data_IF_256993283049
#
_entry.id   IF_256993283049
#
_cell.length_a   1.000
_cell.length_b   1.000
_cell.length_c   1.000
_cell.angle_alpha   90.00
_cell.angle_beta   90.00
_cell.angle_gamma   90.00
#
_symmetry.space_group_name_H-M   'P 1'
#
loop_
_entity.id
_entity.type
_entity.pdbx_description
1 polymer ?
#
# COMPACT_ATOMS: atom_id res chain seq x y z
N UNK A 1 -19.83 -33.09 2.77
CA UNK A 1 -19.20 -32.18 2.76
C UNK A 1 -18.12 -31.52 3.50
N UNK A 2 -16.58 -31.89 2.72
CA UNK A 2 -15.44 -31.33 2.92
C UNK A 2 -15.91 -29.95 3.16
N UNK A 3 -15.22 -29.60 4.53
CA UNK A 3 -15.01 -28.34 4.85
C UNK A 3 -13.28 -28.23 4.05
N UNK A 4 -13.31 -27.07 3.33
CA UNK A 4 -12.00 -26.56 2.57
C UNK A 4 -11.05 -26.77 4.13
N UNK A 5 -9.93 -27.32 3.27
CA UNK A 5 -8.60 -26.95 3.80
C UNK A 5 -7.86 -25.53 4.29
N UNK A 6 -7.17 -25.12 5.42
CA UNK A 6 -7.58 -23.59 5.83
C UNK A 6 -6.00 -23.22 4.43
N UNK A 7 -5.88 -23.96 3.90
CA UNK A 7 -4.54 -23.42 3.12
C UNK A 7 -5.29 -22.96 1.72
N UNK A 8 -6.65 -24.00 1.26
CA UNK A 8 -7.68 -23.70 0.20
C UNK A 8 -8.13 -22.13 0.20
N UNK A 9 -8.32 -21.85 1.40
CA UNK A 9 -8.95 -20.09 1.89
C UNK A 9 -7.95 -19.07 1.25
N UNK A 10 -6.88 -19.51 1.43
CA UNK A 10 -5.72 -18.55 1.40
C UNK A 10 -5.60 -18.10 -0.17
N UNK A 11 -5.84 -19.10 -1.07
CA UNK A 11 -5.86 -18.74 -2.41
C UNK A 11 -6.85 -17.91 -3.17
N UNK A 12 -7.88 -18.06 -2.56
CA UNK A 12 -8.67 -17.73 -3.29
C UNK A 12 -8.98 -16.13 -2.72
N UNK A 13 -9.87 -15.29 -3.41
CA UNK A 13 -10.63 -14.00 -2.76
C UNK A 13 -12.23 -14.73 -2.59
N UNK A 14 -12.84 -13.99 -1.55
CA UNK A 14 -13.81 -14.30 -1.00
C UNK A 14 -15.05 -14.00 -2.19
N UNK A 15 -14.81 -12.93 -2.94
CA UNK A 15 -15.59 -12.86 -4.23
C UNK A 15 -15.30 -13.27 -5.33
N UNK A 16 -15.80 -14.07 -6.09
CA UNK A 16 -15.23 -13.96 -7.30
C UNK A 16 -15.01 -12.92 -8.27
N UNK A 17 -13.71 -12.38 -8.82
CA UNK A 17 -13.33 -11.61 -9.59
C UNK A 17 -13.77 -11.49 -11.23
N UNK A 18 -14.37 -10.12 -11.48
CA UNK A 18 -15.33 -9.76 -12.33
C UNK A 18 -14.34 -9.52 -13.93
N UNK A 19 -14.14 -10.94 -14.75
CA UNK A 19 -12.96 -10.40 -15.81
C UNK A 19 -13.69 -9.17 -16.99
N UNK A 20 -15.25 -9.38 -17.13
CA UNK A 20 -15.77 -8.88 -17.73
C UNK A 20 -16.70 -7.53 -17.47
N UNK A 21 -16.35 -6.38 -17.00
CA UNK A 21 -17.01 -5.37 -16.60
C UNK A 21 -17.73 -4.68 -17.04
N UNK A 22 -18.92 -4.21 -16.07
CA UNK A 22 -20.30 -3.56 -17.01
C UNK A 22 -19.75 -2.32 -17.29
N UNK A 23 -20.20 -1.50 -18.33
CA UNK A 23 -19.66 0.17 -18.35
C UNK A 23 -18.36 0.16 -18.87
N UNK A 24 -18.58 1.50 -19.51
CA UNK A 24 -17.30 1.73 -20.77
C UNK A 24 -16.16 2.29 -19.57
N UNK A 25 -16.73 2.77 -18.63
CA UNK A 25 -15.76 3.63 -17.66
C UNK A 25 -14.80 2.57 -17.04
N UNK A 26 -15.37 1.30 -16.59
CA UNK A 26 -14.53 0.20 -16.07
C UNK A 26 -13.61 -0.83 -16.81
N UNK A 27 -14.18 -0.52 -18.28
CA UNK A 27 -13.42 -1.32 -19.39
C UNK A 27 -12.17 -0.62 -19.66
N UNK A 28 -12.12 0.92 -19.53
CA UNK A 28 -11.02 1.88 -19.76
C UNK A 28 -10.19 1.24 -18.39
N UNK A 29 -10.57 1.74 -17.60
CA UNK A 29 -9.87 1.10 -16.53
C UNK A 29 -9.17 -0.42 -16.37
N UNK A 30 -9.55 -1.32 -16.98
CA UNK A 30 -9.03 -2.49 -17.17
C UNK A 30 -7.99 -2.36 -17.90
N UNK A 31 -8.21 -1.64 -19.20
CA UNK A 31 -7.30 -1.55 -20.40
C UNK A 31 -6.05 -0.92 -19.80
N UNK A 32 -6.49 -0.03 -19.22
CA UNK A 32 -5.15 1.28 -18.32
C UNK A 32 -3.99 0.04 -17.66
N UNK A 33 -5.00 -0.45 -16.51
CA UNK A 33 -4.06 -1.12 -15.75
C UNK A 33 -3.37 -2.55 -16.57
N UNK A 34 -3.93 -3.22 -17.27
CA UNK A 34 -3.52 -4.05 -18.23
C UNK A 34 -1.75 -3.42 -18.47
N UNK A 35 -2.32 -2.14 -19.45
CA UNK A 35 -0.91 -1.86 -19.93
C UNK A 35 -0.11 -1.48 -19.08
N UNK A 36 -0.51 -0.81 -17.74
CA UNK A 36 0.65 -0.35 -17.00
C UNK A 36 1.38 -1.25 -16.09
N UNK A 37 0.38 -2.45 -16.02
CA UNK A 37 1.06 -3.55 -14.40
C UNK A 37 1.11 -4.82 -15.50
N UNK A 38 0.64 -5.21 -16.71
CA UNK A 38 0.90 -6.46 -17.47
C UNK A 38 -0.06 -7.45 -17.00
N UNK A 39 -1.52 -6.58 -16.08
CA UNK A 39 -2.41 -7.49 -15.82
C UNK A 39 -3.27 -6.78 -15.32
N UNK A 40 -4.62 -7.16 -15.08
CA UNK A 40 -5.93 -5.86 -14.14
C UNK A 40 -5.67 -6.73 -12.76
N UNK A 41 -5.33 -5.58 -11.96
CA UNK A 41 -5.31 -5.70 -10.41
C UNK A 41 -6.67 -6.06 -9.98
N UNK A 42 -6.22 -7.22 -8.98
CA UNK A 42 -7.67 -8.15 -8.86
C UNK A 42 -7.90 -7.32 -7.66
N UNK A 43 -7.98 -5.94 -6.74
CA UNK A 43 -8.93 -5.21 -6.13
C UNK A 43 -9.96 -4.64 -7.23
N UNK A 44 -9.66 -4.00 -7.96
CA UNK A 44 -10.56 -3.26 -9.52
C UNK A 44 -11.45 -4.47 -9.98
N UNK A 45 -10.69 -5.87 -10.24
CA UNK A 45 -11.93 -6.96 -10.28
C UNK A 45 -12.84 -7.24 -9.61
N UNK A 46 -12.33 -7.44 -8.06
CA UNK A 46 -13.19 -7.84 -6.92
C UNK A 46 -14.01 -6.59 -6.42
N UNK A 47 -13.54 -5.28 -5.73
CA UNK A 47 -14.09 -4.08 -5.63
C UNK A 47 -14.47 -3.26 -6.41
N UNK A 48 -13.57 -2.94 -7.33
CA UNK A 48 -13.90 -1.01 -8.11
C UNK A 48 -15.36 -1.58 -9.63
N UNK A 49 -15.01 -3.26 -9.87
CA UNK A 49 -15.91 -3.47 -10.87
C UNK A 49 -17.68 -3.41 -9.69
N UNK A 50 -17.54 -3.61 -9.26
CA UNK A 50 -18.86 -3.83 -8.07
C UNK A 50 -19.12 -2.02 -7.87
N UNK A 51 -18.14 -1.63 -6.78
CA UNK A 51 -18.35 -0.26 -6.34
C UNK A 51 -17.66 1.01 -7.16
N UNK A 52 -17.61 1.20 -8.49
CA UNK A 52 -16.73 1.99 -9.03
C UNK A 52 -16.24 3.31 -8.77
N UNK A 53 -17.66 4.16 -8.01
CA UNK A 53 -17.47 5.51 -7.59
C UNK A 53 -16.38 5.53 -6.57
N UNK A 54 -17.26 4.64 -5.23
CA UNK A 54 -16.06 4.54 -4.14
C UNK A 54 -14.92 3.91 -4.14
N UNK A 55 -14.60 2.99 -4.38
CA UNK A 55 -13.18 2.43 -4.68
C UNK A 55 -12.56 2.75 -5.58
N UNK A 56 -13.35 3.01 -7.05
CA UNK A 56 -12.47 3.45 -8.65
C UNK A 56 -11.92 4.89 -8.27
N UNK A 57 -13.09 5.85 -8.16
CA UNK A 57 -13.16 7.43 -7.77
C UNK A 57 -12.23 7.52 -6.91
N UNK A 58 -12.28 7.24 -5.58
CA UNK A 58 -11.68 7.57 -4.26
C UNK A 58 -10.66 6.83 -4.68
N UNK A 59 -10.11 5.96 -4.59
CA UNK A 59 -8.81 5.71 -4.74
C UNK A 59 -7.86 6.19 -5.93
N UNK A 60 -8.53 6.77 -7.04
CA UNK A 60 -8.11 7.91 -7.67
C UNK A 60 -7.70 9.30 -7.18
N UNK A 61 -8.81 9.25 -6.75
CA UNK A 61 -8.73 10.74 -5.67
C UNK A 61 -7.57 11.06 -5.07
N UNK A 62 -7.34 9.78 -4.32
CA UNK A 62 -5.85 9.60 -3.24
C UNK A 62 -5.07 10.38 -4.14
N UNK A 63 -4.75 8.85 -5.21
CA UNK A 63 -3.21 9.03 -5.68
C UNK A 63 -3.27 10.69 -6.44
N UNK A 64 -4.23 11.04 -6.90
CA UNK A 64 -3.69 12.89 -7.09
C UNK A 64 -3.98 13.62 -5.95
N UNK A 65 -4.04 13.45 -4.95
CA UNK A 65 -3.72 14.39 -3.67
C UNK A 65 -2.26 13.77 -3.22
N UNK A 66 -1.90 12.78 -3.12
CA UNK A 66 -0.58 12.00 -3.27
C UNK A 66 0.56 12.93 -3.52
N UNK A 67 0.59 13.13 -5.37
CA UNK A 67 1.36 13.92 -5.61
C UNK A 67 1.33 15.18 -5.33
N UNK A 68 0.33 15.62 -4.83
CA UNK A 68 0.73 17.02 -3.67
C UNK A 68 1.49 16.96 -2.54
N UNK A 69 1.75 16.60 -1.82
CA UNK A 69 2.71 16.12 -0.82
C UNK A 69 4.24 16.58 -0.74
N UNK A 70 4.11 16.93 -0.43
CA UNK A 70 5.92 17.63 0.66
C UNK A 70 6.89 16.34 0.78
N UNK A 71 6.54 15.24 1.39
CA UNK A 71 7.74 14.26 1.54
C UNK A 71 8.30 14.04 0.49
N UNK A 72 9.22 13.08 0.36
CA UNK A 72 10.00 12.31 -0.84
C UNK A 72 9.47 11.30 -1.26
N UNK A 73 9.51 10.93 -2.56
CA UNK A 73 8.54 9.61 -2.71
C UNK A 73 8.97 9.01 -2.14
N UNK A 74 10.31 8.55 -2.08
CA UNK A 74 10.87 7.60 -0.70
C UNK A 74 10.30 7.62 0.48
N UNK A 75 9.90 8.41 0.85
CA UNK A 75 9.68 8.84 2.26
C UNK A 75 7.67 8.09 1.99
N UNK A 76 7.23 8.51 1.31
CA UNK A 76 5.61 8.09 1.12
C UNK A 76 5.58 6.62 0.89
N UNK A 77 6.71 6.48 0.25
CA UNK A 77 6.34 4.75 -0.36
C UNK A 77 6.86 4.09 1.05
N UNK A 78 7.87 4.22 1.70
CA UNK A 78 8.63 3.49 2.96
C UNK A 78 7.25 3.91 3.93
N UNK A 79 6.50 4.74 4.53
CA UNK A 79 4.84 4.77 4.83
C UNK A 79 4.52 4.17 4.82
N UNK A 80 4.05 4.14 3.17
CA UNK A 80 2.82 3.12 3.28
C UNK A 80 3.33 1.65 3.15
N UNK A 81 4.31 1.14 2.69
CA UNK A 81 5.35 -0.17 2.56
C UNK A 81 4.94 -0.73 4.13
N UNK A 82 5.71 0.17 5.07
CA UNK A 82 5.80 -0.21 6.67
C UNK A 82 4.52 -0.23 7.02
N UNK A 83 3.20 0.65 6.91
CA UNK A 83 1.85 0.24 7.00
C UNK A 83 1.65 -1.15 6.78
N UNK A 84 2.07 -1.45 5.35
CA UNK A 84 1.48 -2.38 4.75
C UNK A 84 1.85 -3.60 5.39
N UNK A 85 3.01 -3.51 5.95
CA UNK A 85 3.82 -5.01 6.70
C UNK A 85 2.88 -5.16 7.87
N UNK A 86 3.39 -4.10 8.37
CA UNK A 86 2.25 -4.37 10.10
C UNK A 86 0.61 -4.59 9.85
N UNK A 87 0.03 -4.89 8.80
CA UNK A 87 -1.54 -5.22 8.61
C UNK A 87 -1.47 -6.23 7.68
N UNK A 88 0.03 -6.86 7.31
CA UNK A 88 0.35 -7.58 7.01
C UNK A 88 -0.83 -8.17 5.38
N UNK A 89 -0.82 -6.51 4.18
CA UNK A 89 -1.39 -7.00 3.11
C UNK A 89 -1.08 -7.21 2.28
N UNK A 90 -0.77 -8.35 2.25
CA UNK A 90 -0.02 -9.00 0.64
C UNK A 90 -0.01 -8.11 -0.38
N UNK A 91 -1.13 -8.02 -1.43
CA UNK A 91 -1.16 -7.18 -1.93
C UNK A 91 -0.37 -5.55 -2.33
N UNK A 92 -0.73 -4.96 -1.00
CA UNK A 92 -0.17 -3.84 -0.75
C UNK A 92 0.87 -3.81 -0.80
N UNK A 93 2.17 -4.69 -0.26
CA UNK A 93 3.23 -4.90 0.37
C UNK A 93 4.26 -5.35 -1.29
N UNK A 94 2.94 -5.99 -2.53
CA UNK A 94 3.77 -6.28 -3.92
C UNK A 94 3.36 -4.90 -4.56
N UNK A 95 2.66 -4.34 -4.89
CA UNK A 95 2.40 -3.10 -5.51
C UNK A 95 3.10 -1.99 -4.92
N UNK A 96 3.14 -1.77 -3.72
CA UNK A 96 4.42 -0.74 -2.92
C UNK A 96 5.44 -0.94 -3.77
N UNK A 97 6.20 -2.64 -3.70
CA UNK A 97 7.46 -2.82 -4.33
C UNK A 97 7.73 -2.97 -5.47
N UNK A 98 6.16 -3.15 -5.96
CA UNK A 98 6.67 -2.71 -7.18
C UNK A 98 6.55 -1.22 -8.43
N UNK A 99 6.31 -0.31 -6.88
CA UNK A 99 6.43 0.78 -7.50
C UNK A 99 8.35 1.67 -6.95
N UNK A 100 8.25 0.73 -5.79
CA UNK A 100 9.98 1.40 -5.30
C UNK A 100 10.95 1.07 -6.86
N UNK A 101 10.38 -0.38 -7.43
CA UNK A 101 11.20 -0.88 -8.44
C UNK A 101 11.50 -0.03 -9.82
N UNK A 102 10.27 0.81 -10.13
CA UNK A 102 10.32 1.20 -10.85
C UNK A 102 10.66 2.47 -10.97
N UNK A 103 10.30 3.17 -9.82
CA UNK A 103 11.41 4.01 -9.24
C UNK A 103 12.81 4.31 -9.09
N UNK A 104 13.27 3.26 -9.48
CA UNK A 104 14.40 2.75 -9.51
C UNK A 104 15.05 3.22 -8.07
N UNK A 105 14.56 2.84 -6.58
CA UNK A 105 14.83 3.17 -5.23
C UNK A 105 15.61 2.09 -5.13
N UNK A 106 16.28 2.41 -3.36
CA UNK A 106 17.29 1.29 -3.17
C UNK A 106 16.05 0.62 -2.74
N UNK A 107 16.30 -0.91 -3.08
CA UNK A 107 15.66 -1.75 -2.84
C UNK A 107 15.87 -3.08 -1.72
N UNK A 108 17.19 -2.50 -1.41
CA UNK A 108 18.27 -2.79 -0.09
C UNK A 108 17.66 -2.51 1.29
N UNK A 109 17.30 -1.22 1.10
CA UNK A 109 16.25 -0.19 2.10
C UNK A 109 14.78 -0.62 2.43
N UNK A 110 14.06 -0.57 1.45
CA UNK A 110 12.61 -2.03 1.42
C UNK A 110 12.67 -3.09 1.78
N UNK A 111 14.03 -4.08 1.63
CA UNK A 111 14.29 -5.28 2.53
C UNK A 111 14.21 -5.50 4.11
N UNK A 112 15.31 -4.24 4.14
CA UNK A 112 15.47 -3.93 5.66
C UNK A 112 14.59 -3.47 6.82
N UNK A 113 12.78 -3.02 5.71
CA UNK A 113 11.64 -2.12 6.75
C UNK A 113 11.65 -2.79 7.75
N UNK A 114 11.68 -4.13 8.18
CA UNK A 114 11.18 -4.62 9.36
C UNK A 114 12.54 -4.25 10.62
N UNK A 115 13.42 -3.84 9.90
CA UNK A 115 14.51 -3.75 11.27
C UNK A 115 15.07 -2.08 10.98
N UNK A 116 14.34 -1.31 10.30
CA UNK A 116 14.33 -0.28 10.22
C UNK A 116 14.85 0.82 11.70
N UNK A 117 14.93 0.02 12.75
CA UNK A 117 15.11 1.26 13.91
C UNK A 117 16.72 0.41 13.96
N UNK A 118 17.31 -0.16 13.84
CA UNK A 118 19.04 -0.66 13.63
C UNK A 118 19.67 -0.33 12.36
N UNK A 119 19.02 -0.72 11.79
CA UNK A 119 19.66 -1.00 9.88
C UNK A 119 20.12 0.28 10.01
N UNK A 120 21.60 0.52 9.79
CA UNK A 120 22.37 1.92 8.82
C UNK A 120 21.52 2.44 7.84
N UNK A 121 20.88 1.77 7.05
CA UNK A 121 20.06 2.27 5.72
C UNK A 121 19.00 3.00 5.99
N UNK A 122 18.62 3.74 7.37
CA UNK A 122 18.08 4.79 8.04
C UNK A 122 18.43 5.80 8.27
N UNK A 123 17.98 6.71 8.26
CA UNK A 123 18.19 8.04 8.98
C UNK A 123 17.53 8.25 10.11
N UNK A 124 17.66 9.10 11.17
CA UNK A 124 16.98 9.45 12.12
C UNK A 124 15.78 9.79 12.27
N UNK A 125 15.32 11.12 11.07
CA UNK A 125 14.22 11.23 10.55
C UNK A 125 13.24 10.25 10.45
N UNK A 126 14.19 9.48 9.43
CA UNK A 126 13.24 7.45 8.93
C UNK A 126 12.72 7.22 10.44
N UNK A 127 13.47 6.92 11.14
CA UNK A 127 13.13 5.72 12.32
C UNK A 127 12.47 6.88 13.07
N UNK A 128 11.83 7.97 13.22
CA UNK A 128 11.58 8.88 13.61
C UNK A 128 10.17 8.84 13.50
N UNK A 129 9.83 8.91 12.57
CA UNK A 129 8.74 8.97 11.53
C UNK A 129 8.12 7.43 11.64
N UNK A 130 9.00 6.32 11.29
CA UNK A 130 8.57 4.68 11.07
C UNK A 130 8.44 4.72 12.35
N UNK A 131 8.82 4.72 13.57
CA UNK A 131 8.57 4.42 14.96
C UNK A 131 6.49 5.29 15.60
N UNK A 132 6.41 6.17 15.21
CA UNK A 132 5.20 7.09 14.80
C UNK A 132 4.12 6.61 14.14
N UNK A 133 4.62 5.94 12.86
CA UNK A 133 3.70 5.06 12.03
C UNK A 133 3.72 3.87 12.75
N UNK A 134 4.63 2.88 13.44
CA UNK A 134 4.28 1.64 14.02
C UNK A 134 2.70 1.76 15.07
N UNK A 135 3.55 2.65 16.38
CA UNK A 135 2.56 3.25 17.44
C UNK A 135 0.91 3.54 16.85
N UNK A 136 0.87 4.50 15.65
CA UNK A 136 -0.34 4.77 15.58
C UNK A 136 -0.79 3.56 14.22
N UNK A 137 -0.55 2.72 13.59
CA UNK A 137 -1.18 1.41 13.26
C UNK A 137 -1.42 0.33 13.93
N UNK A 138 -0.63 -0.13 15.11
CA UNK A 138 -0.76 -0.98 15.98
C UNK A 138 -1.35 -0.51 17.17
N UNK A 139 -1.05 0.74 17.35
CA UNK A 139 -1.91 0.51 18.94
C UNK A 139 -3.04 1.74 18.38
N UNK A 140 -3.41 2.34 17.49
CA UNK A 140 -4.31 3.23 17.49
C UNK A 140 -3.95 4.86 18.15
N UNK A 141 -2.77 4.56 19.08
CA UNK A 141 -2.38 5.71 19.91
C UNK A 141 -0.77 6.12 19.68
N UNK A 142 -0.33 6.44 19.80
CA UNK A 142 0.98 7.57 19.70
C UNK A 142 1.42 8.24 20.98
N UNK A 143 2.33 7.88 21.75
CA UNK A 143 3.30 8.39 22.70
C UNK A 143 3.78 9.74 23.21
N UNK A 144 3.55 10.81 23.73
CA UNK A 144 4.32 11.84 23.60
C UNK A 144 5.68 11.87 22.99
N UNK A 145 6.31 11.22 24.13
CA UNK A 145 7.96 11.12 23.50
C UNK A 145 7.87 10.83 22.16
N UNK A 146 6.85 9.66 21.68
CA UNK A 146 7.51 9.50 20.01
C UNK A 146 6.97 10.44 19.09
N UNK A 147 5.64 10.84 19.24
CA UNK A 147 5.60 12.42 18.97
C UNK A 147 6.39 13.50 18.64
N UNK A 148 6.67 14.08 19.97
CA UNK A 148 8.28 14.76 20.28
C UNK A 148 9.24 14.60 19.36
N UNK A 149 9.80 13.45 19.28
CA UNK A 149 11.05 13.12 18.53
C UNK A 149 10.45 13.11 17.61
N UNK A 150 9.50 12.78 16.71
CA UNK A 150 9.26 12.89 15.23
C UNK A 150 9.57 14.36 14.96
N UNK A 151 8.48 15.51 15.41
CA UNK A 151 8.51 16.76 15.36
C UNK A 151 9.51 17.23 15.17
N UNK A 152 10.90 17.05 16.23
CA UNK A 152 11.92 17.48 15.56
C UNK A 152 12.86 17.49 14.50
N UNK A 153 11.94 16.70 13.59
CA UNK A 153 12.57 16.47 12.42
C UNK A 153 11.68 16.75 10.97
N UNK A 154 10.42 17.03 11.49
CA UNK A 154 9.50 17.00 10.32
C UNK A 154 8.70 18.28 11.14
N UNK A 155 7.57 19.03 10.06
CA UNK A 155 7.32 20.10 9.87
C UNK A 155 5.53 19.85 10.41
N UNK A 156 5.12 20.73 10.88
CA UNK A 156 3.11 20.50 11.19
C UNK A 156 2.57 19.79 9.98
N UNK A 157 3.05 20.49 8.84
CA UNK A 157 2.59 19.72 7.72
C UNK A 157 3.20 19.07 7.12
N UNK A 158 4.59 18.17 7.43
CA UNK A 158 4.93 17.38 7.31
C UNK A 158 4.12 16.12 7.89
N UNK A 159 3.97 16.24 9.32
CA UNK A 159 3.74 15.24 10.18
C UNK A 159 1.96 15.16 9.36
N UNK A 160 1.37 16.05 9.25
CA UNK A 160 -0.24 15.81 8.79
C UNK A 160 -0.28 14.63 7.60
N UNK A 161 0.68 14.78 6.65
CA UNK A 161 0.93 14.29 5.48
C UNK A 161 1.66 12.72 5.96
N UNK A 162 1.97 12.46 7.11
CA UNK A 162 2.29 11.27 7.02
C UNK A 162 1.04 10.37 7.56
N UNK A 163 0.55 11.31 9.25
CA UNK A 163 -0.77 10.70 9.35
C UNK A 163 -1.86 10.28 7.63
N UNK A 164 -2.03 11.49 7.31
CA UNK A 164 -3.07 11.31 5.90
C UNK A 164 -1.96 9.95 4.98
N UNK A 165 -1.32 9.58 5.01
CA UNK A 165 -0.47 8.34 4.05
C UNK A 165 -0.48 6.93 5.26
N UNK A 166 -1.37 7.01 6.69
CA UNK A 166 -1.08 5.85 7.72
C UNK A 166 -2.50 6.08 7.23
N UNK A 167 -3.87 6.40 7.23
CA UNK A 167 -4.88 6.73 7.25
C UNK A 167 -5.46 6.30 6.03
N UNK A 168 -5.04 6.60 4.36
CA UNK A 168 -5.24 6.37 3.07
C UNK A 168 -4.87 4.80 2.91
N UNK A 169 -3.68 4.22 3.69
CA UNK A 169 -2.81 2.77 3.39
C UNK A 169 -3.86 2.17 4.26
N UNK A 170 -4.48 2.29 5.04
CA UNK A 170 -5.77 0.97 6.37
C UNK A 170 -6.65 1.49 5.45
N UNK A 171 -7.10 2.33 4.87
CA UNK A 171 -8.11 1.85 3.41
C UNK A 171 -8.33 1.09 2.34
N UNK A 172 -6.49 1.11 2.21
CA UNK A 172 -6.36 0.07 0.78
C UNK A 172 -6.30 -1.39 1.63
N UNK A 173 -5.31 -1.27 2.98
CA UNK A 173 -5.16 -2.65 3.58
C UNK A 173 -6.53 -2.97 4.26
N UNK A 174 -7.61 -2.39 4.75
CA UNK A 174 -8.55 -3.58 5.34
C UNK A 174 -9.77 -3.72 4.35
N UNK A 175 -9.84 -2.47 3.58
CA UNK A 175 -10.20 -3.45 1.64
C UNK A 175 -10.07 -4.35 1.77
N UNK A 176 -8.40 -4.66 1.09
CA UNK A 176 -7.88 -6.03 0.85
C UNK A 176 -8.07 -7.10 1.84
N UNK A 177 -7.57 -6.51 2.96
CA UNK A 177 -7.84 -8.00 3.42
C UNK A 177 -9.35 -8.45 3.53
N UNK A 178 -9.83 -7.55 3.68
CA UNK A 178 -11.46 -8.20 4.27
C UNK A 178 -11.85 -9.17 3.18
N UNK A 179 -11.30 -9.16 1.71
CA UNK A 179 -12.02 -9.47 0.43
C UNK A 179 -10.97 -10.64 0.59
N UNK A 180 -9.98 -10.73 0.91
CA UNK A 180 -8.80 -11.64 0.78
C UNK A 180 -8.05 -11.58 -0.65
N UNK A 181 -7.94 -10.62 -0.77
CA UNK A 181 -7.17 -10.15 -1.54
C UNK A 181 -5.74 -10.32 -1.47
N UNK A 182 -5.21 -11.23 -2.42
CA UNK A 182 -3.69 -11.52 -2.11
C UNK A 182 -2.99 -11.10 -3.12
N UNK A 183 -1.33 -10.86 -2.52
CA UNK A 183 -0.39 -10.52 -4.35
C UNK A 183 -0.78 -10.95 -5.65
N UNK A 184 -1.02 -9.81 -6.23
CA UNK A 184 -1.02 -10.24 -7.80
C UNK A 184 0.61 -10.70 -8.38
N UNK A 185 1.44 -10.49 -8.04
CA UNK A 185 2.81 -10.93 -8.45
C UNK A 185 3.42 -9.37 -9.16
N UNK A 186 3.53 -8.53 -8.95
CA UNK A 186 3.79 -7.35 -9.29
C UNK A 186 5.38 -6.84 -9.16
N UNK A 187 5.88 -7.71 -8.54
CA UNK A 187 7.12 -6.94 -8.45
C UNK A 187 7.84 -7.89 -9.17
N UNK A 188 7.50 -9.21 -9.69
CA UNK A 188 7.72 -10.14 -10.37
C UNK A 188 8.08 -9.74 -11.98
N UNK A 189 6.83 -9.32 -11.90
CA UNK A 189 6.70 -8.89 -13.28
C UNK A 189 6.94 -7.54 -13.82
N UNK A 190 7.54 -6.74 -12.75
CA UNK A 190 8.15 -5.36 -12.84
C UNK A 190 9.55 -5.87 -13.35
N UNK A 191 10.00 -6.84 -12.61
CA UNK A 191 11.83 -6.83 -12.68
C UNK A 191 11.53 -7.81 -14.12
N UNK A 192 11.11 -8.76 -14.57
CA UNK A 192 11.33 -9.21 -15.63
C UNK A 192 10.90 -8.01 -16.83
N UNK A 193 10.60 -6.73 -16.72
CA UNK A 193 10.41 -5.64 -17.88
C UNK A 193 11.77 -4.74 -17.58
N UNK A 194 12.29 -5.00 -16.91
CA UNK A 194 13.71 -3.86 -16.80
C UNK A 194 14.85 -4.55 -17.01
#
# INVERSE_FOLDING_TARGET
MNTPTEWTLKVHTFLIPIEKPEGLMMKLVYALTRWQFGKVLTPLKVMSARMPLAFGMFASKISKLDKKLTLSPEMILLIREHVAHINICEFCIDIGRSFAIKASMNEAKFDALEEYDTNPLFTEAERAALDYVTELTRDKNVRPETFTRMSAHYSERAICEIVWLVASEHFYNISNIGLNIHSDMLCDITKRKK
#
